data_IF_328487757764
#
_entry.id   IF_328487757764
#
_cell.length_a   1.000
_cell.length_b   1.000
_cell.length_c   1.000
_cell.angle_alpha   90.00
_cell.angle_beta   90.00
_cell.angle_gamma   90.00
#
_symmetry.space_group_name_H-M   'P 1'
#
loop_
_entity.id
_entity.type
_entity.pdbx_description
1 polymer ?
#
# COMPACT_ATOMS: atom_id res chain seq x y z
N UNK A 1 17.71 -1.83 2.06
CA UNK A 1 16.58 -1.39 1.79
C UNK A 1 15.60 -2.34 1.54
N UNK A 2 14.48 -2.58 2.38
CA UNK A 2 13.77 -3.73 1.48
C UNK A 2 12.32 -3.14 0.89
N UNK A 3 12.43 -3.77 -0.56
CA UNK A 3 11.45 -3.14 -1.56
C UNK A 3 10.50 -4.10 -0.75
N UNK A 4 8.97 -3.55 -0.16
CA UNK A 4 8.36 -4.77 0.56
C UNK A 4 6.79 -4.10 -0.43
N UNK A 5 5.78 -4.84 -0.25
CA UNK A 5 4.63 -5.45 -0.48
C UNK A 5 3.45 -4.59 0.06
N UNK A 6 2.70 -3.67 -0.41
CA UNK A 6 1.74 -3.10 0.97
C UNK A 6 0.25 -3.44 -0.32
N UNK A 7 -0.62 -4.07 0.76
CA UNK A 7 -1.86 -4.14 0.58
C UNK A 7 -3.31 -2.96 1.00
N UNK A 8 -3.70 -2.10 0.43
CA UNK A 8 -4.42 -1.35 1.31
C UNK A 8 -5.48 -0.74 0.43
N UNK A 9 -6.23 0.19 0.99
CA UNK A 9 -7.57 0.97 0.64
C UNK A 9 -7.06 2.78 -0.29
N UNK A 10 -7.26 3.06 -0.96
CA UNK A 10 -7.56 4.63 -1.44
C UNK A 10 -8.47 5.11 -1.00
N UNK A 11 -8.42 5.92 0.04
CA UNK A 11 -9.62 6.76 0.68
C UNK A 11 -9.07 8.49 0.78
N UNK A 12 -9.93 9.21 0.56
CA UNK A 12 -9.37 10.44 0.24
C UNK A 12 -7.85 10.96 -0.44
N UNK A 13 -7.73 10.36 -1.26
CA UNK A 13 -6.98 10.40 -1.90
C UNK A 13 -5.52 9.98 -1.64
N UNK A 14 -5.45 9.50 -0.56
CA UNK A 14 -4.10 8.96 0.39
C UNK A 14 -4.20 7.69 0.22
N UNK A 15 -2.97 6.32 1.10
CA UNK A 15 -2.89 4.97 0.69
C UNK A 15 -3.26 4.44 2.29
N UNK A 16 -4.18 3.80 2.15
CA UNK A 16 -4.65 3.05 3.73
C UNK A 16 -3.80 1.61 3.84
N UNK A 17 -2.59 1.24 3.87
CA UNK A 17 -2.11 -0.10 4.74
C UNK A 17 -3.33 -1.09 5.03
N UNK A 18 -3.81 -2.15 4.62
CA UNK A 18 -4.40 -3.17 5.48
C UNK A 18 -3.64 -4.10 5.70
N UNK A 19 -2.36 -4.64 5.49
CA UNK A 19 -1.44 -5.49 5.08
C UNK A 19 -0.27 -4.87 4.90
N UNK A 20 0.63 -5.42 5.29
CA UNK A 20 2.24 -4.80 4.79
C UNK A 20 3.58 -6.19 5.29
N UNK A 21 4.47 -6.33 4.78
CA UNK A 21 5.22 -6.92 5.18
C UNK A 21 6.22 -6.57 6.86
N UNK A 22 5.89 -5.23 6.81
CA UNK A 22 6.67 -5.07 8.27
C UNK A 22 5.92 -3.97 9.12
N UNK A 23 5.51 -3.44 10.27
CA UNK A 23 5.15 -2.99 10.99
C UNK A 23 4.60 -1.42 11.34
N UNK A 24 4.43 -0.93 10.16
CA UNK A 24 4.01 0.33 9.66
C UNK A 24 2.49 0.60 9.62
N UNK A 25 2.81 1.46 10.79
CA UNK A 25 0.95 2.18 10.74
C UNK A 25 0.83 3.35 10.06
N UNK A 26 -0.49 3.75 9.73
CA UNK A 26 -0.88 4.58 9.48
C UNK A 26 -1.31 5.10 8.04
N UNK A 27 -1.80 6.16 7.64
CA UNK A 27 -1.49 6.65 5.92
C UNK A 27 0.05 6.99 5.30
N UNK A 28 -0.12 6.44 4.07
CA UNK A 28 1.11 6.55 3.19
C UNK A 28 0.69 7.64 2.11
N UNK A 29 1.63 8.48 1.20
CA UNK A 29 1.64 8.93 0.52
C UNK A 29 2.29 8.12 -0.56
N UNK A 30 2.55 8.16 -2.01
CA UNK A 30 3.10 7.65 -2.31
C UNK A 30 4.17 8.21 -3.70
N UNK A 31 5.11 8.05 -3.66
CA UNK A 31 6.01 9.15 -4.94
C UNK A 31 6.84 7.70 -5.23
N UNK A 32 6.98 8.22 -6.46
CA UNK A 32 7.75 7.35 -7.91
C UNK A 32 9.48 7.23 -7.45
N UNK A 33 9.67 8.52 -6.79
CA UNK A 33 11.36 8.75 -6.45
C UNK A 33 11.91 7.88 -5.94
N UNK A 34 12.96 7.74 -6.17
CA UNK A 34 13.91 7.22 -5.21
C UNK A 34 14.23 7.97 -4.14
N UNK A 35 14.52 7.06 -2.58
CA UNK A 35 15.07 7.83 -1.68
C UNK A 35 15.93 8.70 -1.67
N UNK A 36 16.61 8.76 -2.17
CA UNK A 36 18.56 9.31 -2.64
C UNK A 36 18.04 10.53 -4.35
N UNK A 37 16.56 10.77 -4.25
CA UNK A 37 16.48 11.73 -5.33
C UNK A 37 16.60 12.89 -4.46
N UNK A 38 17.39 14.17 -5.53
CA UNK A 38 17.84 15.26 -5.18
C UNK A 38 16.56 16.02 -5.54
N UNK A 39 15.19 15.60 -6.11
CA UNK A 39 14.02 16.81 -5.45
C UNK A 39 13.12 15.62 -4.39
N UNK A 40 12.27 16.96 -3.77
CA UNK A 40 11.39 16.59 -2.88
C UNK A 40 10.21 15.59 -3.63
N UNK A 41 9.56 14.43 -2.65
CA UNK A 41 8.95 13.68 -3.04
C UNK A 41 7.68 13.82 -3.36
N UNK A 42 7.23 15.05 -3.02
CA UNK A 42 6.09 16.34 -3.76
C UNK A 42 6.17 16.03 -5.04
N UNK A 43 7.46 15.99 -5.75
CA UNK A 43 7.58 16.34 -7.07
C UNK A 43 7.14 15.34 -8.06
N UNK A 44 7.60 13.71 -7.09
CA UNK A 44 6.93 12.48 -8.15
C UNK A 44 5.78 12.08 -7.35
N UNK A 45 4.77 12.86 -6.76
CA UNK A 45 3.88 12.32 -6.13
C UNK A 45 2.72 11.54 -6.91
N UNK A 46 2.64 10.26 -6.96
CA UNK A 46 1.36 9.12 -6.95
C UNK A 46 -0.05 9.99 -7.10
N UNK A 47 -0.75 10.39 -8.21
CA UNK A 47 -1.74 10.41 -8.02
C UNK A 47 -2.84 9.66 -8.31
N UNK A 48 -3.45 9.46 -6.71
CA UNK A 48 -4.47 8.01 -6.21
C UNK A 48 -5.37 7.98 -6.65
N UNK A 49 -5.95 9.02 -7.31
CA UNK A 49 -7.91 9.76 -7.83
C UNK A 49 -8.87 8.66 -8.66
N UNK A 50 -7.40 8.11 -9.32
CA UNK A 50 -8.30 7.13 -10.29
C UNK A 50 -7.89 5.39 -9.39
N UNK A 51 -7.91 5.67 -8.69
CA UNK A 51 -7.94 4.19 -7.73
C UNK A 51 -8.70 4.24 -6.36
N UNK A 52 -9.58 5.67 -5.93
CA UNK A 52 -10.14 6.26 -4.92
C UNK A 52 -11.59 4.80 -4.79
N UNK A 53 -11.69 4.29 -3.62
CA UNK A 53 -12.14 3.37 -3.12
C UNK A 53 -11.47 2.34 -3.52
N UNK A 54 -10.63 1.65 -4.26
CA UNK A 54 -10.55 0.41 -4.46
C UNK A 54 -9.31 0.03 -3.86
N UNK A 55 -9.44 -1.37 -3.24
CA UNK A 55 -8.16 -2.13 -2.86
C UNK A 55 -6.60 -2.06 -3.94
N UNK A 56 -5.92 -1.46 -3.38
CA UNK A 56 -4.64 -1.48 -4.32
C UNK A 56 -3.57 -2.32 -3.75
N UNK A 57 -2.45 -2.81 -4.58
CA UNK A 57 -0.95 -3.74 -4.22
C UNK A 57 -0.13 -2.82 -4.84
N UNK A 58 0.60 -2.38 -3.71
CA UNK A 58 1.56 -0.91 -4.12
C UNK A 58 2.98 -1.87 -4.04
N UNK A 59 4.52 -1.68 -4.00
CA UNK A 59 5.51 -2.09 -3.80
C UNK A 59 6.54 -0.84 -3.80
N UNK A 60 7.26 -0.80 -3.05
CA UNK A 60 8.00 0.28 -2.62
C UNK A 60 8.85 0.73 -1.14
N UNK A 61 9.32 1.31 -1.11
CA UNK A 61 10.54 1.51 0.57
C UNK A 61 9.73 2.75 0.93
N UNK A 62 9.42 1.95 2.39
CA UNK A 62 9.14 2.75 3.61
C UNK A 62 9.83 3.66 3.77
N UNK A 63 9.68 5.00 4.28
CA UNK A 63 10.36 6.12 5.01
C UNK A 63 9.20 7.02 5.43
N UNK A 64 8.64 6.40 6.28
CA UNK A 64 7.54 6.98 7.46
C UNK A 64 6.32 7.15 6.49
N UNK A 65 6.19 8.87 6.63
CA UNK A 65 4.90 8.76 5.82
C UNK A 65 4.73 8.69 4.16
N UNK A 66 6.05 8.13 3.62
CA UNK A 66 6.29 7.93 2.16
C UNK A 66 6.74 6.62 2.11
N UNK A 67 5.79 5.92 1.14
CA UNK A 67 6.27 4.72 0.21
C UNK A 67 7.05 5.34 -0.91
N UNK A 68 8.12 5.39 -1.20
CA UNK A 68 9.70 6.01 -2.09
C UNK A 68 9.60 4.67 -3.05
N UNK A 69 10.03 5.05 -4.33
CA UNK A 69 9.99 4.24 -5.75
C UNK A 69 8.67 3.25 -6.04
N UNK A 70 7.77 3.91 -5.60
CA UNK A 70 6.58 3.36 -5.45
C UNK A 70 5.78 3.04 -7.05
N UNK A 71 5.03 1.89 -6.96
CA UNK A 71 4.59 1.17 -7.98
C UNK A 71 3.38 0.45 -7.43
N UNK A 72 2.34 0.88 -8.18
CA UNK A 72 0.77 0.44 -8.27
C UNK A 72 1.19 -0.99 -9.23
N UNK A 73 0.89 -2.29 -8.20
CA UNK A 73 1.36 -3.26 -9.14
C UNK A 73 0.05 -3.84 -9.51
N UNK A 74 -1.64 -3.66 -8.84
CA UNK A 74 -2.55 -4.07 -9.24
C UNK A 74 -3.71 -2.91 -8.50
N UNK A 75 -4.63 -3.00 -9.05
CA UNK A 75 -5.94 -2.12 -8.73
C UNK A 75 -7.22 -3.24 -8.48
N UNK A 76 -8.05 -3.94 -7.69
CA UNK A 76 -8.88 -4.19 -7.41
C UNK A 76 -10.44 -3.83 -7.94
N UNK A 77 -11.26 -4.50 -8.45
CA UNK A 77 -12.41 -4.00 -8.66
C UNK A 77 -13.74 -4.61 -7.60
N UNK A 78 -14.48 -3.78 -8.08
CA UNK A 78 -15.73 -3.51 -6.65
C UNK A 78 -15.28 -4.51 -5.93
N UNK A 79 -15.49 -6.11 -6.72
CA UNK A 79 -16.12 -7.11 -5.94
C UNK A 79 -15.05 -7.72 -4.85
N UNK A 80 -13.40 -7.38 -5.87
CA UNK A 80 -12.54 -8.02 -5.25
C UNK A 80 -11.87 -6.72 -3.60
N UNK A 81 -12.81 -5.53 -3.83
CA UNK A 81 -12.36 -4.49 -2.93
C UNK A 81 -12.82 -5.15 -1.99
N UNK A 82 -14.53 -5.14 -2.17
CA UNK A 82 -15.38 -5.86 -0.87
C UNK A 82 -15.13 -6.75 -0.02
N UNK A 83 -14.30 -8.03 -1.18
CA UNK A 83 -13.79 -9.33 0.09
C UNK A 83 -12.29 -8.63 0.84
N UNK A 84 -11.49 -7.72 0.53
CA UNK A 84 -10.25 -7.20 0.89
C UNK A 84 -11.01 -6.61 2.03
N UNK A 85 -11.76 -5.68 1.85
CA UNK A 85 -12.36 -4.82 3.17
C UNK A 85 -13.14 -5.55 4.09
N UNK A 86 -13.60 -7.03 3.54
CA UNK A 86 -14.24 -7.70 4.91
C UNK A 86 -13.59 -8.54 5.57
N UNK A 87 -12.27 -9.29 4.77
CA UNK A 87 -11.08 -9.95 5.45
C UNK A 87 -10.09 -9.42 6.14
N UNK A 88 -9.84 -8.09 6.00
CA UNK A 88 -8.79 -7.20 7.16
C UNK A 88 -10.02 -5.68 7.57
N UNK A 89 -10.95 -7.01 8.17
CA UNK A 89 -11.83 -6.19 8.75
C UNK A 89 -11.41 -4.86 10.02
N UNK A 90 -12.23 -3.98 9.19
CA UNK A 90 -11.86 -2.05 9.49
C UNK A 90 -11.82 -1.88 11.02
N UNK A 91 -11.63 -2.82 12.21
CA UNK A 91 -11.59 -1.92 13.51
C UNK A 91 -9.97 -1.59 13.88
N UNK A 92 -9.93 -0.26 14.41
CA UNK A 92 -8.72 0.33 14.50
C UNK A 92 -8.61 0.08 15.49
N UNK A 93 -6.89 -0.90 15.69
CA UNK A 93 -6.42 -1.87 16.56
C UNK A 93 -6.34 -2.57 16.61
N UNK A 94 -7.06 -3.42 15.74
CA UNK A 94 -6.33 -5.39 15.56
C UNK A 94 -5.37 -5.27 14.56
N UNK A 95 -4.91 -6.24 14.83
CA UNK A 95 -3.39 -7.12 14.69
C UNK A 95 -3.05 -6.70 13.03
N UNK A 96 -2.33 -6.06 12.62
CA UNK A 96 -2.06 -5.69 11.31
C UNK A 96 -1.37 -6.85 10.78
N UNK A 97 -2.03 -7.34 9.31
CA UNK A 97 -2.16 -8.56 9.29
C UNK A 97 -0.77 -8.61 8.28
N UNK A 98 0.28 -10.16 8.46
CA UNK A 98 1.55 -9.77 7.59
C UNK A 98 1.26 -10.35 5.93
N UNK A 99 1.76 -9.48 5.28
CA UNK A 99 1.66 -9.68 3.62
C UNK A 99 2.37 -10.35 3.38
N UNK A 100 2.67 -11.96 2.66
CA UNK A 100 4.25 -12.70 2.47
C UNK A 100 3.34 -12.60 1.01
N UNK A 101 4.55 -11.39 0.49
CA UNK A 101 5.12 -11.29 -1.04
C UNK A 101 5.99 -11.93 -2.11
N UNK A 102 5.95 -12.43 -2.67
CA UNK A 102 4.64 -12.99 -3.92
C UNK A 102 3.37 -13.80 -3.41
N UNK A 103 2.69 -13.35 -3.38
CA UNK A 103 1.00 -14.33 -3.14
C UNK A 103 1.66 -15.85 -3.37
N UNK A 104 2.44 -16.44 -2.99
CA UNK A 104 2.51 -17.93 -3.22
C UNK A 104 1.59 -19.13 -2.41
N UNK A 105 1.34 -20.09 -3.05
CA UNK A 105 0.84 -21.23 -1.91
C UNK A 105 1.61 -21.70 -0.52
N UNK A 106 1.14 -21.28 0.21
CA UNK A 106 1.26 -22.38 1.10
C UNK A 106 1.71 -23.53 0.85
N UNK A 107 3.36 -24.25 1.06
CA UNK A 107 3.87 -25.11 1.28
C UNK A 107 2.83 -25.93 2.45
N UNK A 108 2.28 -27.24 2.27
CA UNK A 108 1.55 -27.68 2.77
C UNK A 108 2.77 -29.05 3.78
#
# INVERSE_FOLDING_TARGET
>A
MNNLAYLGIVEGGRFRPLATEGDTPGFFRLTTLAINATEPPESGEVRLAEHEGAAILVRGVDRGEWIYSATIVESAGLILTAVVQQVFDVAPGQRQHRLRYPIGPRAG
#
